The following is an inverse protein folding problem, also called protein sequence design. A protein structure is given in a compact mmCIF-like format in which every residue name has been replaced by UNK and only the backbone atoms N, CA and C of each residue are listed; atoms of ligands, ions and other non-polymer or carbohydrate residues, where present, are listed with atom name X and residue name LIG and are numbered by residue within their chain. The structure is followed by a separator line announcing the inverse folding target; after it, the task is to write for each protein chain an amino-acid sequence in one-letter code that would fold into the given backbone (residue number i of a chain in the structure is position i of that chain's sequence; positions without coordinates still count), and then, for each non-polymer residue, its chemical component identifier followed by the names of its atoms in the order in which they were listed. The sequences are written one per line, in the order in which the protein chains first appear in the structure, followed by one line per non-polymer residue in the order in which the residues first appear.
data_IF_876792696575
#
_entry.id   IF_876792696575
#
_cell.length_a   1.000
_cell.length_b   1.000
_cell.length_c   1.000
_cell.angle_alpha   90.00
_cell.angle_beta   90.00
_cell.angle_gamma   90.00
#
_symmetry.space_group_name_H-M   'P 1'
#
loop_
_entity.id
_entity.type
_entity.pdbx_description
1 polymer ?
#
# COMPACT_ATOMS: atom_id res chain seq x y z
N UNK A 1 -29.10 52.89 35.40
CA UNK A 1 -27.94 53.46 36.00
C UNK A 1 -26.92 53.58 35.10
N UNK A 2 -26.58 55.09 34.68
CA UNK A 2 -25.70 55.32 33.71
C UNK A 2 -24.34 54.92 33.65
N UNK A 3 -23.56 54.09 33.13
CA UNK A 3 -22.43 54.23 33.49
C UNK A 3 -21.23 55.31 32.74
N UNK A 4 -20.70 56.49 33.34
CA UNK A 4 -20.17 56.95 33.02
C UNK A 4 -18.78 56.76 32.90
N UNK A 5 -18.15 56.44 32.12
CA UNK A 5 -16.51 55.36 32.28
C UNK A 5 -15.36 56.75 31.52
N UNK A 6 -14.60 57.08 32.46
CA UNK A 6 -13.56 58.03 31.87
C UNK A 6 -12.97 58.03 30.09
N UNK A 7 -13.07 58.62 29.54
CA UNK A 7 -12.39 58.58 28.19
C UNK A 7 -10.92 58.03 28.13
N UNK A 8 -11.07 57.07 27.80
CA UNK A 8 -9.43 56.30 27.96
C UNK A 8 -9.59 55.01 28.32
N UNK A 9 -9.87 54.77 29.76
CA UNK A 9 -9.90 53.43 30.10
C UNK A 9 -11.36 52.56 30.00
N UNK A 10 -12.03 53.25 29.67
CA UNK A 10 -13.74 52.56 29.39
C UNK A 10 -13.32 51.72 27.39
N UNK A 11 -12.94 52.36 27.23
CA UNK A 11 -12.39 52.11 25.62
C UNK A 11 -11.41 50.84 25.37
N UNK A 12 -10.70 50.66 26.43
CA UNK A 12 -9.76 49.10 26.36
C UNK A 12 -10.68 48.37 27.19
N UNK A 13 -11.19 48.03 27.84
CA UNK A 13 -12.17 47.09 29.14
C UNK A 13 -13.18 47.08 27.43
N UNK A 14 -13.87 48.08 26.65
CA UNK A 14 -15.12 47.46 25.43
C UNK A 14 -14.10 46.93 24.72
N UNK A 15 -12.56 46.91 24.16
CA UNK A 15 -12.17 46.28 23.30
C UNK A 15 -11.56 45.01 23.78
N UNK A 16 -10.90 44.64 25.12
CA UNK A 16 -11.06 43.87 25.60
C UNK A 16 -12.04 42.63 25.35
N UNK A 17 -13.45 43.52 26.00
CA UNK A 17 -14.77 42.22 26.29
C UNK A 17 -14.86 42.31 24.62
N UNK A 18 -14.83 42.39 23.59
CA UNK A 18 -15.21 42.18 21.86
C UNK A 18 -14.19 41.57 21.91
N UNK A 19 -12.67 41.38 22.18
CA UNK A 19 -11.82 40.01 21.62
C UNK A 19 -12.08 39.43 22.24
N UNK A 20 -12.19 38.90 23.50
CA UNK A 20 -12.94 37.79 24.69
C UNK A 20 -14.36 37.49 23.51
N UNK A 21 -14.88 38.20 23.65
CA UNK A 21 -16.24 37.62 23.16
C UNK A 21 -16.03 36.93 21.25
N UNK A 22 -15.82 37.56 20.71
CA UNK A 22 -14.79 37.18 19.50
C UNK A 22 -14.39 35.96 19.33
N UNK A 23 -13.26 35.50 20.53
CA UNK A 23 -12.90 34.72 20.39
C UNK A 23 -13.98 33.22 20.79
N UNK A 24 -14.41 33.43 22.08
CA UNK A 24 -15.42 32.83 22.48
C UNK A 24 -16.69 32.34 20.97
N UNK A 25 -16.94 33.21 20.82
CA UNK A 25 -17.79 33.06 19.33
C UNK A 25 -17.06 32.26 18.23
N UNK A 26 -15.98 32.39 17.86
CA UNK A 26 -14.66 31.61 16.84
C UNK A 26 -14.90 30.34 17.52
N UNK A 27 -14.49 29.87 18.95
CA UNK A 27 -14.90 28.63 19.55
C UNK A 27 -15.88 28.17 19.17
N UNK A 28 -16.66 28.93 19.08
CA UNK A 28 -18.34 28.01 19.52
C UNK A 28 -18.87 27.70 17.98
N UNK A 29 -18.35 28.82 16.82
CA UNK A 29 -18.41 28.51 15.00
C UNK A 29 -17.71 27.54 15.04
N UNK A 30 -16.58 27.02 15.55
CA UNK A 30 -15.31 25.84 15.12
C UNK A 30 -15.95 24.70 15.80
N UNK A 31 -16.57 24.61 17.35
CA UNK A 31 -16.87 23.73 17.98
C UNK A 31 -18.54 23.77 17.11
N UNK A 32 -18.95 24.27 16.95
CA UNK A 32 -20.37 23.90 16.03
C UNK A 32 -20.29 23.31 14.53
N UNK A 33 -18.90 23.78 13.94
CA UNK A 33 -18.57 23.41 12.88
C UNK A 33 -18.20 21.72 12.62
N UNK A 34 -17.70 21.60 13.95
CA UNK A 34 -16.59 20.56 13.71
C UNK A 34 -18.00 19.40 14.59
N UNK A 35 -18.58 20.04 15.22
CA UNK A 35 -20.00 19.24 15.66
C UNK A 35 -20.75 18.81 14.18
N UNK A 36 -20.88 19.59 13.65
CA UNK A 36 -21.51 19.47 12.33
C UNK A 36 -20.27 18.35 11.30
N UNK A 37 -19.53 18.80 11.37
CA UNK A 37 -18.54 17.49 10.51
C UNK A 37 -19.00 16.39 10.86
N UNK A 38 -19.34 15.88 12.29
CA UNK A 38 -20.09 14.49 12.32
C UNK A 38 -21.23 14.67 11.14
N UNK A 39 -20.77 13.54 10.39
CA UNK A 39 -21.60 12.68 9.63
C UNK A 39 -22.00 12.84 8.24
N UNK A 40 -21.30 13.51 7.19
CA UNK A 40 -21.39 12.98 5.61
C UNK A 40 -21.25 12.09 5.15
N UNK A 41 -21.28 11.03 5.93
CA UNK A 41 -21.77 9.59 6.30
C UNK A 41 -22.94 9.53 5.81
N UNK A 42 -23.54 9.82 6.59
CA UNK A 42 -25.27 9.44 6.79
C UNK A 42 -26.60 9.46 5.06
N UNK A 43 -25.50 10.31 4.36
CA UNK A 43 -26.17 10.74 3.22
C UNK A 43 -25.68 10.11 2.29
N UNK A 44 -24.70 9.49 2.37
CA UNK A 44 -23.58 8.63 1.49
C UNK A 44 -24.68 7.12 0.53
N UNK A 45 -24.93 6.95 -0.81
CA UNK A 45 -25.65 5.53 -1.06
C UNK A 45 -25.05 4.78 -0.69
N UNK A 46 -25.48 3.95 0.05
CA UNK A 46 -25.24 2.52 0.40
C UNK A 46 -23.52 1.72 -0.34
N UNK A 47 -24.10 1.95 -2.07
CA UNK A 47 -23.28 1.12 -3.23
C UNK A 47 -22.06 2.63 -2.97
N UNK A 48 -22.27 3.42 -2.43
CA UNK A 48 -21.16 4.28 -2.53
C UNK A 48 -19.92 3.97 -1.37
N UNK A 49 -20.74 3.83 0.28
CA UNK A 49 -20.04 2.98 1.25
C UNK A 49 -19.45 1.91 1.04
N UNK A 50 -19.95 1.12 0.17
CA UNK A 50 -19.36 -0.17 -0.41
C UNK A 50 -18.25 -0.06 -1.03
N UNK A 51 -17.94 0.58 -2.03
CA UNK A 51 -16.77 0.88 -3.07
C UNK A 51 -15.37 1.65 -1.89
N UNK A 52 -16.15 2.37 -1.14
CA UNK A 52 -14.64 2.87 -0.43
C UNK A 52 -14.35 2.14 0.70
N UNK A 53 -15.74 1.20 1.36
CA UNK A 53 -14.70 -0.08 1.92
C UNK A 53 -14.01 -1.07 1.28
N UNK A 54 -14.27 -1.32 0.10
CA UNK A 54 -13.50 -2.26 -0.69
C UNK A 54 -12.20 -2.09 -0.90
N UNK A 55 -12.32 -0.41 -1.47
CA UNK A 55 -11.12 0.03 -0.98
C UNK A 55 -10.27 0.32 -0.15
N UNK A 56 -10.74 0.76 0.51
CA UNK A 56 -9.80 0.78 1.89
C UNK A 56 -8.88 -0.77 2.28
N UNK A 57 -9.83 -2.01 2.03
CA UNK A 57 -9.23 -3.42 2.31
C UNK A 57 -8.10 -3.42 1.45
N UNK A 58 -8.35 -2.97 0.20
CA UNK A 58 -7.04 -3.05 -0.71
C UNK A 58 -6.06 -2.26 -0.54
N UNK A 59 -6.08 -0.77 0.34
CA UNK A 59 -5.07 -0.22 0.71
C UNK A 59 -4.41 -0.55 1.19
N UNK A 60 -5.12 -1.17 2.62
CA UNK A 60 -4.64 -2.20 3.93
C UNK A 60 -3.73 -3.42 3.47
N UNK A 61 -4.65 -3.97 2.70
CA UNK A 61 -3.86 -5.44 2.48
C UNK A 61 -2.55 -5.09 1.52
N UNK A 62 -2.53 -4.31 0.53
CA UNK A 62 -1.42 -3.41 -0.22
C UNK A 62 -0.04 -3.07 1.15
N UNK A 63 -0.24 -1.95 2.33
CA UNK A 63 0.30 -1.51 2.95
C UNK A 63 1.03 -2.70 3.68
N UNK A 64 0.15 -3.62 4.34
CA UNK A 64 0.53 -4.94 5.01
C UNK A 64 1.86 -5.50 4.40
N UNK A 65 1.16 -5.61 3.13
CA UNK A 65 2.06 -6.26 1.72
C UNK A 65 3.66 -5.60 1.59
N UNK A 66 3.74 -4.27 1.58
CA UNK A 66 4.98 -3.52 1.61
C UNK A 66 5.24 -3.64 2.91
N UNK A 67 5.15 -3.56 3.98
CA UNK A 67 5.75 -4.07 5.36
C UNK A 67 6.25 -5.34 5.64
N UNK A 68 5.90 -6.25 4.85
CA UNK A 68 6.41 -7.29 5.22
C UNK A 68 6.65 -8.09 3.77
N UNK A 69 7.35 -7.09 3.13
CA UNK A 69 8.09 -7.06 1.87
C UNK A 69 9.36 -6.37 2.37
N UNK A 70 9.60 -5.42 3.04
CA UNK A 70 10.68 -4.84 4.17
C UNK A 70 11.47 -5.66 4.97
N UNK A 71 10.65 -6.46 5.43
CA UNK A 71 11.00 -7.29 6.79
C UNK A 71 11.85 -8.40 5.37
N UNK A 72 11.16 -9.19 4.74
CA UNK A 72 11.81 -9.94 3.86
C UNK A 72 12.73 -9.64 3.09
N UNK A 73 13.23 -7.90 2.53
CA UNK A 73 14.63 -7.70 2.56
C UNK A 73 15.60 -7.40 3.80
N UNK A 74 15.20 -7.57 4.79
CA UNK A 74 16.11 -7.30 6.06
C UNK A 74 16.40 -8.44 6.23
N UNK A 75 15.93 -9.76 6.17
CA UNK A 75 16.13 -11.20 6.24
C UNK A 75 17.40 -11.61 5.43
N UNK A 76 17.25 -11.28 4.42
CA UNK A 76 17.75 -11.42 3.23
C UNK A 76 19.13 -10.29 3.39
N UNK A 77 19.81 -9.75 4.30
CA UNK A 77 21.02 -9.59 5.10
C UNK A 77 21.68 -10.10 5.78
N UNK A 78 20.98 -10.61 6.35
CA UNK A 78 21.38 -11.78 7.45
C UNK A 78 22.50 -12.87 7.44
N UNK A 79 23.95 -13.07 7.33
CA UNK A 79 24.67 -13.81 7.03
C UNK A 79 24.08 -15.37 7.04
N UNK A 80 23.62 -16.17 5.88
CA UNK A 80 23.72 -17.46 6.21
C UNK A 80 23.51 -18.65 7.39
N UNK A 81 22.83 -18.26 7.67
CA UNK A 81 22.58 -19.39 8.78
C UNK A 81 21.17 -20.61 8.54
N UNK A 82 21.21 -21.70 8.63
CA UNK A 82 20.01 -22.86 8.61
C UNK A 82 18.45 -21.85 9.16
N UNK A 83 18.88 -21.41 10.21
CA UNK A 83 17.85 -20.97 10.85
C UNK A 83 16.79 -19.48 10.19
N UNK A 84 17.89 -19.05 9.57
CA UNK A 84 17.46 -17.79 8.85
C UNK A 84 16.91 -17.84 7.53
N UNK A 85 17.37 -18.76 6.68
CA UNK A 85 16.67 -19.58 5.33
C UNK A 85 14.99 -20.61 6.33
N UNK A 86 14.49 -20.97 7.27
CA UNK A 86 13.79 -21.38 7.48
C UNK A 86 12.82 -19.99 7.56
N UNK A 87 12.82 -19.51 8.67
CA UNK A 87 13.00 -17.96 8.79
C UNK A 87 11.88 -17.41 7.73
N UNK A 88 12.93 -17.39 6.73
CA UNK A 88 12.56 -16.52 5.16
C UNK A 88 11.75 -17.69 4.61
N UNK A 89 11.50 -18.80 4.73
CA UNK A 89 10.43 -19.60 4.03
C UNK A 89 9.18 -19.26 4.35
N UNK A 90 8.93 -19.43 6.38
CA UNK A 90 7.75 -19.04 6.87
C UNK A 90 7.40 -17.80 6.47
N UNK A 91 8.40 -16.62 5.86
CA UNK A 91 7.78 -15.52 5.98
C UNK A 91 7.43 -14.93 4.23
N UNK A 92 8.09 -15.42 3.50
CA UNK A 92 7.48 -15.74 2.20
C UNK A 92 6.13 -16.87 2.20
N UNK A 93 5.70 -17.68 3.00
CA UNK A 93 4.37 -18.44 3.22
C UNK A 93 2.99 -17.53 3.47
N UNK A 94 3.42 -16.43 4.19
CA UNK A 94 2.84 -15.59 4.68
C UNK A 94 2.71 -14.75 3.57
N UNK A 95 3.91 -13.91 2.90
CA UNK A 95 3.26 -13.26 1.87
C UNK A 95 2.86 -13.44 0.76
N UNK A 96 2.74 -14.66 0.37
CA UNK A 96 2.47 -15.47 -0.40
C UNK A 96 0.56 -15.14 -0.88
N UNK A 97 0.40 -16.00 1.06
CA UNK A 97 -1.10 -15.52 1.37
C UNK A 97 -1.82 -14.12 1.34
N UNK A 98 -0.65 -13.15 1.69
CA UNK A 98 -1.00 -11.43 1.72
C UNK A 98 -0.90 -11.18 0.23
N UNK A 99 -0.63 -11.62 -0.59
CA UNK A 99 -0.80 -11.65 -1.93
C UNK A 99 -1.54 -11.84 -2.96
N UNK A 100 -2.07 -13.19 -2.03
CA UNK A 100 -3.60 -13.79 -2.71
C UNK A 100 -4.74 -13.05 -1.97
N UNK A 101 -4.80 -12.37 -0.87
CA UNK A 101 -6.04 -11.52 -0.28
C UNK A 101 -5.88 -10.20 -0.81
N UNK A 102 -4.47 -9.42 -1.10
CA UNK A 102 -4.81 -8.06 -1.86
C UNK A 102 -5.46 -8.09 -3.18
N UNK A 103 -5.17 -9.54 -4.23
CA UNK A 103 -5.62 -10.14 -5.27
C UNK A 103 -7.44 -9.99 -4.87
N UNK A 104 -7.45 -10.82 -4.27
CA UNK A 104 -8.97 -11.34 -4.10
C UNK A 104 -9.93 -9.75 -3.87
N UNK A 105 -9.18 -9.14 -2.85
CA UNK A 105 -9.71 -7.62 -2.68
C UNK A 105 -10.11 -7.06 -4.02
N UNK A 106 -9.12 -6.35 -4.78
CA UNK A 106 -9.02 -6.02 -5.93
C UNK A 106 -10.15 -6.74 -6.80
N UNK A 107 -10.06 -7.72 -7.07
CA UNK A 107 -11.37 -8.70 -7.91
C UNK A 107 -12.71 -8.53 -7.41
N UNK A 108 -12.59 -8.50 -6.59
CA UNK A 108 -14.12 -8.26 -5.58
C UNK A 108 -14.07 -6.60 -5.93
N UNK A 109 -13.55 -5.60 -5.72
CA UNK A 109 -13.84 -4.19 -6.34
C UNK A 109 -14.47 -4.31 -7.49
N UNK A 110 -13.46 -5.03 -8.77
CA UNK A 110 -13.76 -5.01 -9.86
C UNK A 110 -14.89 -5.42 -10.26
N UNK A 111 -15.31 -6.81 -9.60
CA UNK A 111 -16.44 -7.40 -9.72
C UNK A 111 -17.47 -6.24 -9.30
N UNK A 112 -17.18 -6.13 -8.18
CA UNK A 112 -18.56 -4.98 -7.45
C UNK A 112 -18.77 -3.31 -8.65
N UNK A 113 -17.79 -3.31 -8.75
CA UNK A 113 -17.88 -1.73 -9.65
C UNK A 113 -18.80 -2.47 -11.32
N UNK A 114 -18.30 -3.29 -11.88
CA UNK A 114 -18.89 -3.95 -12.69
C UNK A 114 -20.85 -4.60 -12.58
N UNK A 115 -20.92 -5.05 -11.84
CA UNK A 115 -22.06 -5.16 -11.25
C UNK A 115 -23.58 -4.20 -10.57
N UNK A 116 -22.43 -2.95 -10.62
CA UNK A 116 -23.21 -1.68 -10.69
C UNK A 116 -23.08 -0.22 -11.17
N UNK A 117 -22.73 -0.94 -12.50
CA UNK A 117 -22.02 0.33 -13.85
C UNK A 117 -23.27 1.33 -13.67
N UNK A 118 -24.27 0.82 -14.25
CA UNK A 118 -25.45 1.89 -14.25
C UNK A 118 -25.83 2.73 -13.64
N UNK A 119 -25.89 2.03 -12.16
CA UNK A 119 -25.84 2.90 -10.41
C UNK A 119 -24.44 4.36 -10.56
N UNK A 120 -23.54 3.83 -11.19
CA UNK A 120 -22.43 5.14 -11.53
C UNK A 120 -22.75 5.63 -12.10
N UNK A 121 -22.85 5.16 -13.49
CA UNK A 121 -22.77 6.27 -14.73
C UNK A 121 -24.30 7.11 -14.72
N UNK A 122 -25.37 7.17 -13.93
CA UNK A 122 -26.31 7.59 -13.54
C UNK A 122 -25.80 8.83 -12.60
N UNK A 123 -24.96 8.27 -11.57
CA UNK A 123 -24.68 9.36 -10.91
C UNK A 123 -23.40 9.97 -11.07
N UNK A 124 -23.12 10.09 -12.17
CA UNK A 124 -21.76 10.85 -12.54
C UNK A 124 -20.83 10.41 -11.91
N UNK A 125 -20.79 9.40 -11.18
CA UNK A 125 -18.86 8.88 -10.06
C UNK A 125 -17.81 8.46 -11.30
N UNK A 126 -17.42 9.42 -11.98
CA UNK A 126 -16.29 8.94 -13.46
C UNK A 126 -14.92 8.52 -12.11
N UNK A 127 -14.60 9.21 -10.96
CA UNK A 127 -13.52 8.83 -10.54
C UNK A 127 -13.89 7.32 -9.78
N UNK A 128 -14.71 6.27 -9.90
CA UNK A 128 -14.83 4.96 -9.59
C UNK A 128 -14.66 4.07 -10.71
N UNK A 129 -14.83 4.62 -12.13
CA UNK A 129 -14.30 4.02 -13.16
C UNK A 129 -13.10 4.28 -13.56
N UNK A 130 -12.16 5.55 -13.05
CA UNK A 130 -10.82 5.47 -12.90
C UNK A 130 -9.93 4.49 -12.16
N UNK A 131 -10.61 4.48 -10.92
CA UNK A 131 -10.18 3.34 -9.59
C UNK A 131 -10.24 1.58 -10.69
N UNK A 132 -11.04 1.56 -11.33
CA UNK A 132 -11.14 -0.16 -11.72
C UNK A 132 -10.81 0.05 -13.48
N UNK A 133 -9.98 1.09 -14.19
CA UNK A 133 -8.70 1.15 -14.44
C UNK A 133 -7.79 1.23 -14.13
N UNK A 134 -7.66 1.95 -13.25
CA UNK A 134 -6.29 2.06 -12.54
C UNK A 134 -5.85 0.07 -12.24
N UNK A 135 -6.64 -0.12 -11.95
CA UNK A 135 -6.46 -1.57 -11.08
C UNK A 135 -6.26 -2.99 -12.40
N UNK A 136 -7.57 -2.37 -13.37
CA UNK A 136 -6.98 -3.57 -14.61
C UNK A 136 -6.07 -2.79 -15.41
N UNK A 137 -5.38 -1.93 -15.46
CA UNK A 137 -4.26 -1.68 -15.94
C UNK A 137 -3.27 -2.79 -16.34
N UNK A 138 -2.44 -2.74 -17.36
CA UNK A 138 -1.62 -3.98 -17.99
C UNK A 138 -0.13 -3.99 -16.80
N UNK A 139 0.07 -2.80 -16.30
CA UNK A 139 1.07 -2.31 -15.58
C UNK A 139 1.04 -3.18 -14.50
N UNK A 140 0.10 -3.09 -13.81
CA UNK A 140 -0.16 -2.76 -12.35
C UNK A 140 -0.69 -4.78 -12.74
N UNK A 141 -1.51 -4.93 -13.21
CA UNK A 141 -1.67 -6.54 -13.23
C UNK A 141 -0.56 -7.21 -13.42
N UNK A 142 0.48 -6.83 -14.29
CA UNK A 142 2.18 -6.96 -14.23
C UNK A 142 3.01 -7.18 -13.48
N UNK A 143 2.83 -5.98 -12.70
CA UNK A 143 3.54 -6.18 -11.44
C UNK A 143 3.13 -6.96 -10.51
N UNK A 144 1.77 -7.13 -10.20
CA UNK A 144 0.89 -8.10 -8.86
C UNK A 144 1.77 -9.50 -9.61
N UNK A 145 1.40 -10.18 -10.64
CA UNK A 145 1.98 -11.34 -11.38
C UNK A 145 3.43 -11.63 -10.83
N UNK A 146 4.10 -10.48 -11.31
CA UNK A 146 5.59 -11.30 -11.63
C UNK A 146 5.69 -10.66 -9.79
N UNK A 147 5.16 -9.85 -9.26
CA UNK A 147 5.70 -10.35 -7.39
C UNK A 147 4.97 -11.86 -7.16
N UNK A 148 4.10 -12.34 -7.37
CA UNK A 148 3.71 -13.82 -7.18
C UNK A 148 4.49 -14.83 -7.48
N UNK A 149 5.08 -14.75 -8.77
CA UNK A 149 6.55 -15.56 -9.58
C UNK A 149 7.40 -14.80 -8.88
N UNK A 150 7.91 -13.85 -8.37
CA UNK A 150 9.05 -13.50 -7.47
C UNK A 150 9.38 -14.39 -6.43
N UNK A 151 8.09 -14.58 -5.41
CA UNK A 151 8.04 -14.93 -4.46
C UNK A 151 7.96 -16.76 -4.47
N UNK A 152 7.33 -17.11 -5.33
CA UNK A 152 7.48 -18.54 -5.72
C UNK A 152 8.53 -18.86 -5.88
N UNK A 153 9.67 -18.22 -6.97
CA UNK A 153 10.85 -18.68 -7.24
C UNK A 153 11.81 -18.24 -5.50
N UNK A 154 11.46 -17.77 -5.09
CA UNK A 154 12.60 -17.65 -3.85
C UNK A 154 12.44 -18.66 -3.14
N UNK A 155 11.02 -18.57 -2.78
CA UNK A 155 10.98 -20.05 -1.77
C UNK A 155 11.50 -21.28 -2.19
N UNK A 156 11.33 -21.62 -3.74
CA UNK A 156 11.75 -23.13 -4.31
C UNK A 156 13.27 -22.94 -3.94
N UNK A 157 13.92 -21.76 -4.58
CA UNK A 157 15.60 -21.11 -4.28
C UNK A 157 15.95 -22.07 -2.39
N UNK A 158 15.05 -21.15 -1.59
CA UNK A 158 15.14 -21.25 -0.29
C UNK A 158 14.99 -22.60 0.23
N UNK A 159 14.16 -23.36 -0.22
CA UNK A 159 13.91 -24.63 -0.29
C UNK A 159 14.57 -26.09 -0.65
N UNK A 160 15.33 -25.63 -1.44
CA UNK A 160 16.31 -26.08 -2.17
C UNK A 160 17.71 -26.31 -1.33
N UNK A 161 17.66 -25.03 -1.06
CA UNK A 161 19.27 -24.47 -0.20
C UNK A 161 18.77 -25.10 1.12
N UNK A 162 18.00 -25.19 1.55
CA UNK A 162 17.50 -25.64 2.84
C UNK A 162 17.86 -27.24 3.14
N UNK A 163 17.17 -27.62 2.27
CA UNK A 163 17.54 -29.59 2.08
C UNK A 163 18.54 -29.87 1.86
N UNK A 164 19.36 -29.13 0.94
CA UNK A 164 20.80 -29.32 0.83
C UNK A 164 21.94 -28.86 1.27
N UNK A 165 22.04 -28.15 2.78
CA UNK A 165 22.56 -27.09 3.03
C UNK A 165 24.10 -27.25 2.92
N UNK A 166 24.61 -28.63 4.11
CA UNK A 166 25.31 -29.14 4.59
C UNK A 166 26.31 -29.13 3.02
N UNK A 167 25.11 -29.94 2.05
CA UNK A 167 26.64 -30.13 1.22
C UNK A 167 26.31 -28.74 -0.15
N UNK A 168 25.48 -27.79 -0.08
CA UNK A 168 26.07 -26.69 -0.85
C UNK A 168 27.36 -26.28 0.07
N UNK A 169 27.26 -25.82 1.61
CA UNK A 169 27.97 -25.16 2.46
C UNK A 169 29.25 -25.43 2.52
N UNK A 170 29.49 -27.46 1.89
CA UNK A 170 31.18 -28.06 2.46
C UNK A 170 31.48 -28.05 0.74
N UNK A 171 30.77 -27.85 -0.84
CA UNK A 171 30.96 -27.85 -1.65
C UNK A 171 31.53 -29.29 -1.97
N UNK A 172 30.46 -30.63 -1.02
CA UNK A 172 31.19 -31.46 -1.10
C UNK A 172 30.90 -32.60 -2.58
N UNK A 173 29.76 -32.15 -3.31
CA UNK A 173 29.41 -32.66 -4.06
C UNK A 173 28.78 -31.73 -5.36
N UNK A 174 29.32 -31.73 -6.64
CA UNK A 174 28.97 -30.66 -8.30
C UNK A 174 27.53 -30.69 -8.27
N UNK A 175 26.96 -32.23 -8.27
CA UNK A 175 25.52 -31.78 -8.17
C UNK A 175 24.57 -31.50 -7.42
N UNK A 176 25.02 -30.78 -6.12
CA UNK A 176 24.10 -29.82 -5.34
C UNK A 176 23.81 -28.29 -5.97
N UNK A 177 25.35 -28.19 -5.95
CA UNK A 177 25.59 -26.74 -6.61
C UNK A 177 24.82 -26.22 -7.75
N UNK A 178 25.19 -27.31 -9.02
CA UNK A 178 24.51 -27.39 -10.87
C UNK A 178 23.29 -27.23 -10.19
N UNK A 179 22.41 -28.16 -8.96
CA UNK A 179 21.01 -27.51 -8.98
C UNK A 179 20.67 -26.61 -7.93
N UNK A 180 21.39 -26.10 -7.33
CA UNK A 180 21.71 -24.67 -6.87
C UNK A 180 21.56 -23.41 -7.61
N UNK A 181 22.72 -23.51 -8.68
CA UNK A 181 22.26 -22.44 -10.09
C UNK A 181 21.12 -22.39 -10.67
N UNK A 182 20.83 -23.54 -11.04
CA UNK A 182 19.28 -23.43 -11.86
C UNK A 182 18.24 -22.94 -10.91
N UNK A 183 18.44 -23.02 -9.70
CA UNK A 183 17.33 -22.33 -8.73
C UNK A 183 17.80 -20.99 -8.51
N UNK A 184 18.59 -20.12 -8.27
CA UNK A 184 18.92 -19.24 -8.46
C UNK A 184 19.28 -18.50 -9.60
N UNK A 185 19.57 -18.89 -10.92
CA UNK A 185 18.95 -18.66 -12.15
C UNK A 185 17.20 -18.27 -12.33
N UNK A 186 17.05 -19.09 -11.92
CA UNK A 186 15.29 -18.81 -12.14
C UNK A 186 14.79 -17.86 -11.23
N UNK A 187 15.32 -17.65 -10.15
CA UNK A 187 14.90 -16.70 -8.56
C UNK A 187 15.71 -15.32 -9.69
N UNK A 188 16.57 -15.34 -9.81
CA UNK A 188 17.28 -13.90 -10.67
C UNK A 188 16.24 -13.31 -11.64
N UNK A 189 15.80 -14.40 -12.66
CA UNK A 189 14.84 -13.96 -13.69
C UNK A 189 13.88 -13.31 -13.16
N UNK A 190 13.26 -14.12 -11.81
CA UNK A 190 12.10 -13.76 -11.27
C UNK A 190 11.70 -12.15 -10.68
N UNK A 191 13.09 -12.15 -9.90
CA UNK A 191 13.48 -10.99 -9.39
C UNK A 191 13.48 -9.81 -10.57
N UNK A 192 14.25 -9.85 -11.37
CA UNK A 192 14.67 -8.80 -12.18
C UNK A 192 13.29 -8.63 -13.25
N UNK A 193 12.24 -9.74 -13.63
CA UNK A 193 11.28 -9.12 -14.33
C UNK A 193 9.98 -8.35 -13.10
N UNK A 194 10.47 -8.92 -11.64
CA UNK A 194 9.37 -7.86 -10.73
C UNK A 194 9.99 -6.33 -10.57
N UNK A 195 11.16 -6.18 -10.51
CA UNK A 195 12.11 -5.03 -10.23
C UNK A 195 11.62 -3.99 -11.71
N UNK A 196 11.54 -4.66 -12.80
CA UNK A 196 11.05 -3.94 -14.30
C UNK A 196 9.67 -3.80 -14.14
N UNK A 197 8.29 -4.45 -13.57
CA UNK A 197 7.30 -4.34 -13.85
C UNK A 197 7.27 -2.81 -12.79
N UNK A 198 7.65 -3.26 -11.51
CA UNK A 198 7.71 -2.18 -10.54
C UNK A 198 8.47 -0.56 -10.96
N UNK A 199 9.06 -0.73 -11.51
CA UNK A 199 9.18 0.39 -12.12
C UNK A 199 8.03 1.21 -12.51
N UNK A 200 7.84 -0.01 -13.94
CA UNK A 200 6.67 0.56 -14.89
C UNK A 200 4.94 0.78 -14.32
N UNK A 201 4.63 0.71 -13.53
CA UNK A 201 3.92 0.44 -12.12
C UNK A 201 3.59 1.82 -11.75
N UNK A 202 4.93 2.18 -11.18
CA UNK A 202 5.33 3.21 -10.53
C UNK A 202 5.30 4.55 -11.25
N UNK A 203 5.89 4.14 -12.64
CA UNK A 203 6.06 5.06 -13.66
C UNK A 203 4.70 5.96 -14.05
N UNK A 204 3.63 4.56 -14.44
CA UNK A 204 2.15 4.73 -14.42
C UNK A 204 1.27 4.93 -13.48
N UNK A 205 1.49 4.41 -12.20
CA UNK A 205 0.59 5.01 -11.19
C UNK A 205 0.94 6.52 -10.71
N UNK A 206 2.51 7.39 -11.25
CA UNK A 206 2.67 8.48 -10.81
C UNK A 206 2.05 9.49 -12.71
N UNK A 207 1.64 9.09 -13.66
CA UNK A 207 0.77 10.29 -14.46
C UNK A 207 -0.32 9.84 -14.15
N UNK A 208 -1.00 8.73 -14.04
CA UNK A 208 -2.05 8.40 -13.58
C UNK A 208 -2.55 9.38 -12.55
N UNK A 209 -2.12 9.52 -11.70
CA UNK A 209 -2.66 10.47 -10.40
C UNK A 209 -2.28 11.80 -10.89
N UNK A 210 -1.61 12.09 -12.16
CA UNK A 210 -1.67 13.70 -12.28
C UNK A 210 -2.80 13.87 -13.35
N UNK A 211 -3.49 12.81 -13.89
CA UNK A 211 -4.34 12.80 -14.75
C UNK A 211 -6.09 12.60 -13.94
N UNK A 212 -5.66 12.10 -12.34
CA UNK A 212 -6.96 12.13 -11.65
C UNK A 212 -6.89 11.96 -10.70
N UNK A 213 -6.31 12.90 -10.52
CA UNK A 213 -6.09 14.09 -9.29
C UNK A 213 -7.19 13.72 -7.46
N UNK A 214 -8.44 13.11 -8.14
CA UNK A 214 -9.46 12.80 -7.25
C UNK A 214 -9.25 11.63 -7.02
N UNK A 215 -8.98 10.83 -7.43
CA UNK A 215 -8.41 8.75 -7.13
C UNK A 215 -7.35 9.13 -6.21
N UNK A 216 -6.34 10.45 -5.80
CA UNK A 216 -4.90 9.97 -5.57
C UNK A 216 -5.23 9.14 -3.92
N UNK A 217 -5.70 10.10 -3.46
CA UNK A 217 -6.13 9.68 -2.12
C UNK A 217 -7.02 7.85 -1.78
N UNK A 218 -7.21 7.47 -2.89
CA UNK A 218 -8.21 6.47 -2.85
C UNK A 218 -7.09 5.48 -3.26
N UNK A 219 -5.96 5.53 -4.20
CA UNK A 219 -5.05 4.44 -4.31
C UNK A 219 -4.15 4.48 -3.04
N UNK A 220 -3.30 3.25 -3.59
CA UNK A 220 -2.64 2.96 -2.48
C UNK A 220 -1.41 3.52 -2.66
N UNK A 221 -0.18 4.57 -2.41
CA UNK A 221 0.51 5.37 -2.68
C UNK A 221 1.52 4.62 -3.28
N UNK A 222 2.65 5.37 -4.01
CA UNK A 222 3.71 5.16 -4.51
C UNK A 222 4.83 4.18 -3.32
N UNK A 223 4.89 2.89 -3.20
CA UNK A 223 5.82 2.51 -2.78
C UNK A 223 7.19 2.42 -3.54
N UNK A 224 8.22 2.45 -3.22
CA UNK A 224 9.13 2.57 -3.62
C UNK A 224 10.28 1.54 -2.52
N UNK A 225 9.45 -0.12 -2.65
CA UNK A 225 10.73 -0.70 -2.48
C UNK A 225 12.11 -0.48 -3.15
N UNK A 226 13.20 -0.83 -2.61
CA UNK A 226 14.42 -0.56 -3.26
C UNK A 226 14.65 -2.04 -4.46
N UNK A 227 15.34 -1.57 -4.86
CA UNK A 227 15.76 -2.75 -6.61
C UNK A 227 16.19 -4.09 -5.13
N UNK A 228 15.49 -5.23 -5.28
CA UNK A 228 15.56 -6.21 -4.50
C UNK A 228 16.52 -6.93 -5.22
N UNK A 229 17.96 -6.43 -4.22
CA UNK A 229 19.43 -7.13 -5.08
C UNK A 229 19.91 -8.12 -3.71
N UNK A 230 19.17 -9.13 -3.76
CA UNK A 230 19.72 -10.49 -2.89
C UNK A 230 21.35 -10.70 -3.15
N UNK A 231 21.74 -10.66 -4.39
CA UNK A 231 22.71 -11.29 -5.13
C UNK A 231 24.20 -10.44 -4.97
N UNK A 232 24.07 -9.22 -4.20
CA UNK A 232 25.06 -8.31 -3.80
C UNK A 232 25.34 -8.84 -2.76
N UNK A 233 24.51 -10.21 -2.18
CA UNK A 233 24.94 -10.41 -0.97
C UNK A 233 25.49 -11.17 -0.38
N UNK A 234 25.09 -12.35 -0.91
CA UNK A 234 25.78 -13.76 -0.94
C UNK A 234 26.84 -14.08 -2.28
N UNK A 235 27.63 -13.25 -2.18
CA UNK A 235 29.25 -14.26 -2.86
C UNK A 235 29.86 -14.87 -2.06
N UNK A 236 29.56 -16.18 -2.18
CA UNK A 236 29.91 -17.21 -1.83
C UNK A 236 32.04 -17.21 -2.30
#
# INVERSE_FOLDING_TARGET
MIFKTKKGKGAILKAVFSAVFLIVLAGAVFLYASKNKKTGQDNVPPIIRQVAGLNKDIKKTTIDLYNASEKLDSLSMVQSRITDIRSAIELIGELRQMVKANQNAVDTLILFIEAHEDFFRRKNLSWIFAIKEFYTNHNVVQHHKSRANFLAAFEALLQYTYKNFQNIMVLKSPQYIKGYDVYYMRYRRAADSHNRFNKKRIAFQTAFVEEHPEVKSLLPGAHHLGSFKFWDKFSF
#
